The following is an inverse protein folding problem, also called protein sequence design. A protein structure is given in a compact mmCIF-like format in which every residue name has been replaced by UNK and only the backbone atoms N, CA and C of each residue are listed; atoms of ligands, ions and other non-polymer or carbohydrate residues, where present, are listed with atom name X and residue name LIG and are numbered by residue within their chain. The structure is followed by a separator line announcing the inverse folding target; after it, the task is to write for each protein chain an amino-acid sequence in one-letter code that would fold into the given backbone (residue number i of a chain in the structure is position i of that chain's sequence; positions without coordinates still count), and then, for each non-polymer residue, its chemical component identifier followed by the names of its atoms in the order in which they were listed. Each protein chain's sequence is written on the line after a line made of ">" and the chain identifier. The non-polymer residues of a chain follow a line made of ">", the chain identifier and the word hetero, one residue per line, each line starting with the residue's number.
data_IF_481426034974
#
_entry.id   IF_481426034974
#
_cell.length_a   1.000
_cell.length_b   1.000
_cell.length_c   1.000
_cell.angle_alpha   90.00
_cell.angle_beta   90.00
_cell.angle_gamma   90.00
#
_symmetry.space_group_name_H-M   'P 1'
#
loop_
_entity.id
_entity.type
_entity.pdbx_description
1 polymer ?
#
# COMPACT_ATOMS: atom_id res chain seq x y z
N UNK A 1 -6.74 -7.85 16.12
CA UNK A 1 -5.64 -8.62 15.77
C UNK A 1 -4.34 -7.97 17.38
N UNK A 2 -3.68 -9.48 17.38
CA UNK A 2 -2.71 -9.25 18.26
C UNK A 2 -1.24 -9.03 17.32
N UNK A 3 -0.76 -7.92 16.83
CA UNK A 3 0.18 -7.80 15.98
C UNK A 3 1.62 -7.18 17.34
N UNK A 4 2.74 -7.41 17.19
CA UNK A 4 3.49 -6.84 17.43
C UNK A 4 3.91 -5.01 17.51
N UNK A 5 3.60 -4.62 18.17
CA UNK A 5 4.15 -3.05 17.84
C UNK A 5 5.57 -2.97 16.98
N UNK A 6 5.84 -2.72 16.11
CA UNK A 6 7.46 -2.53 15.38
C UNK A 6 7.17 -2.40 13.86
N UNK A 7 8.08 -2.04 13.13
CA UNK A 7 8.35 -2.37 11.73
C UNK A 7 8.11 -3.67 10.92
N UNK A 8 7.40 -3.67 9.99
CA UNK A 8 7.39 -4.83 9.32
C UNK A 8 7.79 -4.48 7.73
N UNK A 9 8.65 -5.28 6.99
CA UNK A 9 9.15 -5.02 6.01
C UNK A 9 7.40 -5.32 5.48
N UNK A 10 7.78 -3.91 3.74
CA UNK A 10 6.46 -3.96 3.14
C UNK A 10 7.03 -4.25 1.97
N UNK A 11 8.04 -3.50 1.22
CA UNK A 11 8.90 -4.20 -0.08
C UNK A 11 10.46 -3.77 -0.49
N UNK A 12 11.02 -3.68 -1.15
CA UNK A 12 11.61 -3.23 -1.74
C UNK A 12 11.73 -1.51 -2.58
N UNK A 13 12.52 -0.65 -2.37
CA UNK A 13 12.02 0.92 -2.82
C UNK A 13 12.22 0.85 -4.32
N UNK A 14 12.80 0.02 -4.83
CA UNK A 14 13.15 -0.08 -6.60
C UNK A 14 11.91 -0.65 -7.00
N UNK A 15 11.12 -2.06 -6.66
CA UNK A 15 9.99 -2.58 -6.97
C UNK A 15 9.30 -1.66 -7.02
N UNK A 16 9.17 -0.45 -6.73
CA UNK A 16 8.11 0.46 -6.73
C UNK A 16 8.25 1.48 -7.32
N UNK A 17 8.58 2.07 -8.51
CA UNK A 17 8.39 3.10 -9.08
C UNK A 17 7.56 3.94 -9.03
N UNK A 18 8.12 5.65 -8.99
CA UNK A 18 7.34 6.29 -9.08
C UNK A 18 6.14 6.79 -9.51
N UNK A 19 4.61 7.27 -8.99
CA UNK A 19 3.58 6.81 -9.72
C UNK A 19 2.98 5.47 -9.77
N UNK A 20 3.44 4.34 -9.28
CA UNK A 20 3.24 2.83 -8.68
C UNK A 20 2.44 2.52 -8.14
N UNK A 21 1.54 2.19 -7.68
CA UNK A 21 0.80 0.77 -7.18
C UNK A 21 0.65 -0.36 -6.55
N UNK A 22 0.96 -1.22 -5.31
CA UNK A 22 0.96 -2.66 -5.35
C UNK A 22 0.36 -2.83 -4.10
N UNK A 23 -0.20 -3.62 -4.55
CA UNK A 23 -0.94 -4.68 -2.98
C UNK A 23 0.12 -5.34 -2.21
N UNK A 24 -0.30 -5.18 -0.84
CA UNK A 24 0.53 -5.51 -0.32
C UNK A 24 -0.33 -6.26 1.11
N UNK A 25 -0.26 -7.43 1.86
CA UNK A 25 -0.68 -7.95 2.78
C UNK A 25 -0.38 -8.00 4.27
N UNK A 26 -1.08 -7.23 5.48
CA UNK A 26 -0.66 -7.20 6.52
C UNK A 26 -1.65 -7.51 7.59
N UNK A 27 -1.63 -7.90 8.49
CA UNK A 27 -2.74 -7.73 9.56
C UNK A 27 -4.39 -8.31 9.13
N UNK A 28 -3.76 -9.77 8.91
CA UNK A 28 -5.15 -9.55 7.82
C UNK A 28 -6.23 -8.51 6.64
N UNK A 29 -5.52 -7.98 6.68
CA UNK A 29 -5.72 -6.70 5.80
C UNK A 29 -4.93 -6.50 4.46
N UNK A 30 -5.93 -5.93 3.56
CA UNK A 30 -4.81 -5.90 2.35
C UNK A 30 -4.93 -4.02 2.60
N UNK A 31 -3.18 -3.67 1.59
CA UNK A 31 -3.37 -2.31 1.80
C UNK A 31 -2.81 -2.15 0.13
N UNK A 32 -2.61 -0.90 0.15
CA UNK A 32 -2.19 0.39 -0.79
C UNK A 32 -0.87 0.62 -0.74
N UNK A 33 0.45 -0.27 -1.09
CA UNK A 33 1.71 0.56 -1.04
C UNK A 33 1.98 1.35 -2.36
N UNK A 34 1.88 2.42 -2.27
CA UNK A 34 2.03 3.76 -3.09
C UNK A 34 3.55 4.25 -3.03
N UNK A 35 3.49 4.70 -4.89
CA UNK A 35 4.62 6.10 -4.26
C UNK A 35 4.02 7.24 -5.34
N UNK A 36 4.42 8.14 -4.53
CA UNK A 36 4.04 9.62 -5.26
C UNK A 36 5.13 9.92 -6.78
N UNK A 37 4.48 10.87 -7.53
CA UNK A 37 5.27 11.23 -8.31
C UNK A 37 6.40 12.16 -8.35
N UNK A 38 6.21 12.71 -6.83
CA UNK A 38 7.73 13.11 -6.41
C UNK A 38 8.48 12.16 -5.83
N UNK A 39 8.28 10.89 -5.71
CA UNK A 39 8.85 9.60 -4.95
C UNK A 39 8.90 9.19 -3.90
N UNK A 40 8.10 9.92 -3.09
CA UNK A 40 7.74 9.58 -1.43
C UNK A 40 6.73 8.42 -1.78
N UNK A 41 7.18 6.93 -0.84
CA UNK A 41 6.59 6.38 -0.40
C UNK A 41 5.30 6.60 0.50
N UNK A 42 4.04 5.76 0.31
CA UNK A 42 3.19 6.33 1.23
C UNK A 42 2.40 4.56 1.18
N UNK A 43 1.40 4.31 2.14
CA UNK A 43 0.79 3.47 2.40
C UNK A 43 -0.91 3.51 3.20
N UNK A 44 -1.72 2.85 2.43
CA UNK A 44 -2.92 3.29 2.62
C UNK A 44 -3.98 2.07 3.04
N UNK A 45 -4.94 1.94 3.29
CA UNK A 45 -6.11 0.95 3.30
C UNK A 45 -6.15 1.07 2.00
N UNK A 46 -6.03 -0.33 1.60
CA UNK A 46 -6.78 -0.74 -0.11
C UNK A 46 -8.44 -0.37 -0.30
N UNK A 47 -8.90 -0.35 0.60
CA UNK A 47 -10.80 -0.20 0.75
C UNK A 47 -10.92 1.70 0.42
N UNK A 48 -11.23 2.08 -0.51
CA UNK A 48 -11.80 3.46 -0.74
C UNK A 48 -12.72 3.58 0.06
N UNK A 49 -12.95 4.31 1.31
CA UNK A 49 -14.03 4.83 2.35
C UNK A 49 -15.09 5.34 1.64
N UNK A 50 -15.02 5.95 0.04
CA UNK A 50 -16.27 6.32 -0.44
C UNK A 50 -17.30 5.60 -1.22
N UNK A 51 -16.80 4.50 -1.77
CA UNK A 51 -17.35 3.03 -2.38
C UNK A 51 -16.92 1.82 -2.20
N UNK A 52 -15.42 1.47 -1.35
CA UNK A 52 -15.14 0.20 -1.41
C UNK A 52 -13.96 -0.31 -2.65
N UNK A 53 -14.19 0.70 -3.35
CA UNK A 53 -12.83 0.53 -4.62
C UNK A 53 -11.56 0.37 -4.10
N UNK A 54 -10.98 -1.23 -4.77
CA UNK A 54 -9.82 -1.57 -4.14
C UNK A 54 -8.70 -0.74 -4.97
N UNK A 55 -8.13 0.03 -4.08
CA UNK A 55 -6.94 1.41 -4.49
C UNK A 55 -5.76 0.45 -4.47
N UNK A 56 -5.46 -0.60 -3.87
CA UNK A 56 -4.16 -1.43 -4.62
C UNK A 56 -4.11 -2.08 -6.04
N UNK A 57 -5.64 -1.67 -6.82
CA UNK A 57 -5.65 -2.10 -8.55
C UNK A 57 -5.32 -0.84 -9.43
N UNK A 58 -5.73 0.40 -8.36
CA UNK A 58 -5.76 1.73 -9.09
C UNK A 58 -4.71 1.96 -10.14
N UNK A 59 -3.77 1.36 -10.43
CA UNK A 59 -2.73 2.12 -11.11
C UNK A 59 -2.59 1.21 -12.15
N UNK A 60 -3.17 1.08 -13.53
CA UNK A 60 -3.39 0.49 -14.55
C UNK A 60 -3.64 1.60 -15.46
#
# INVERSE_FOLDING_TARGET
>A
MNAPRGWYFASFGEDLRPGGVRPVRYFGERWALFRGRNGVPGVVDARCVHRGADLALAGR
#
